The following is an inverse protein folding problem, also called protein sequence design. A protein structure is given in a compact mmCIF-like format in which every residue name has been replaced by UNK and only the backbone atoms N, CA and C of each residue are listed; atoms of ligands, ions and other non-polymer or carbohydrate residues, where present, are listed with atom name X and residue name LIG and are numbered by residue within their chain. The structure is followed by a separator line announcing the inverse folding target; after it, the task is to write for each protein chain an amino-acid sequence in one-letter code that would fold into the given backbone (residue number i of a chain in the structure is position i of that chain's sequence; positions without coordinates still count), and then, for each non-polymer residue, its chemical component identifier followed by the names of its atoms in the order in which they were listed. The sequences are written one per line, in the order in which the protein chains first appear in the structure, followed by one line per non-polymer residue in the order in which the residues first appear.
data_IF_699181518711
#
_entry.id   IF_699181518711
#
_cell.length_a   1.000
_cell.length_b   1.000
_cell.length_c   1.000
_cell.angle_alpha   90.00
_cell.angle_beta   90.00
_cell.angle_gamma   90.00
#
_symmetry.space_group_name_H-M   'P 1'
#
loop_
_entity.id
_entity.type
_entity.pdbx_description
1 polymer ?
#
# COMPACT_ATOMS: atom_id res chain seq x y z
N UNK A 1 -39.89 -2.58 5.20
CA UNK A 1 -39.12 -1.96 6.96
C UNK A 1 -38.03 -2.72 6.76
N UNK A 2 -36.71 -2.23 5.38
CA UNK A 2 -35.80 -2.78 5.48
C UNK A 2 -34.56 -2.74 6.86
N UNK A 3 -34.36 -3.56 7.80
CA UNK A 3 -33.90 -3.23 8.74
C UNK A 3 -32.18 -3.06 8.17
N UNK A 4 -31.33 -1.58 8.58
CA UNK A 4 -30.17 -1.44 8.70
C UNK A 4 -29.02 -2.05 9.33
N UNK A 5 -28.21 -3.04 8.77
CA UNK A 5 -27.17 -3.90 9.06
C UNK A 5 -26.81 -3.12 10.17
N UNK A 6 -26.84 -3.90 11.39
CA UNK A 6 -26.23 -2.95 12.95
C UNK A 6 -24.83 -3.88 12.80
N UNK A 7 -23.56 -3.01 12.70
CA UNK A 7 -22.39 -2.98 13.40
C UNK A 7 -22.18 -3.90 14.79
N UNK A 8 -23.08 -4.42 15.07
CA UNK A 8 -22.37 -5.46 16.04
C UNK A 8 -21.62 -6.50 16.47
N UNK A 9 -20.35 -6.30 17.16
CA UNK A 9 -19.51 -7.56 17.12
C UNK A 9 -19.96 -8.57 18.36
N UNK A 10 -20.52 -9.69 18.36
CA UNK A 10 -20.76 -10.84 18.78
C UNK A 10 -19.14 -11.37 19.45
N UNK A 11 -19.09 -11.48 20.89
CA UNK A 11 -18.22 -12.20 21.41
C UNK A 11 -18.73 -13.61 21.66
N UNK A 12 -18.17 -14.74 20.49
CA UNK A 12 -18.36 -15.74 21.26
C UNK A 12 -17.51 -16.60 21.90
N UNK A 13 -17.53 -17.43 22.88
CA UNK A 13 -16.30 -18.62 23.16
C UNK A 13 -16.58 -20.16 22.69
N UNK A 14 -15.67 -19.76 21.97
CA UNK A 14 -14.82 -21.08 21.18
C UNK A 14 -14.64 -22.47 21.59
N UNK A 15 -15.49 -23.44 21.25
CA UNK A 15 -15.47 -24.63 22.12
C UNK A 15 -14.17 -25.35 21.41
N UNK A 16 -13.36 -26.73 21.96
CA UNK A 16 -12.58 -27.41 21.17
C UNK A 16 -11.73 -27.79 22.15
N UNK A 17 -11.02 -29.14 21.36
CA UNK A 17 -10.09 -30.02 22.26
C UNK A 17 -9.00 -29.24 22.30
N UNK A 18 -7.81 -30.15 23.19
CA UNK A 18 -6.50 -29.93 23.34
C UNK A 18 -5.51 -29.53 22.29
N UNK A 19 -5.39 -29.95 21.21
CA UNK A 19 -4.73 -30.20 19.98
C UNK A 19 -5.76 -28.30 19.43
N UNK A 20 -7.21 -28.48 19.40
CA UNK A 20 -7.44 -27.24 18.26
C UNK A 20 -7.34 -25.94 18.79
N UNK A 21 -6.88 -25.79 20.64
CA UNK A 21 -6.49 -24.76 21.00
C UNK A 21 -4.92 -24.57 21.16
N UNK A 22 -4.49 -25.50 21.04
CA UNK A 22 -2.67 -25.18 20.66
C UNK A 22 -2.68 -24.86 19.09
N UNK A 23 -3.35 -25.24 17.80
CA UNK A 23 -3.50 -24.61 16.75
C UNK A 23 -3.89 -23.79 16.63
N UNK A 24 -4.90 -22.90 17.28
CA UNK A 24 -5.41 -21.54 17.14
C UNK A 24 -4.49 -20.67 18.05
N UNK A 25 -3.93 -20.92 19.26
CA UNK A 25 -2.66 -20.64 19.80
C UNK A 25 -1.35 -20.23 18.89
N UNK A 26 -1.44 -21.28 18.40
CA UNK A 26 0.21 -21.35 17.14
C UNK A 26 -0.17 -20.32 16.69
N UNK A 27 -0.93 -20.56 15.54
CA UNK A 27 -1.69 -19.37 14.77
C UNK A 27 -1.80 -18.19 14.90
N UNK A 28 -1.90 -18.09 16.09
CA UNK A 28 -2.06 -16.77 16.71
C UNK A 28 -0.90 -16.11 16.67
N UNK A 29 -0.04 -16.96 17.59
CA UNK A 29 1.45 -16.19 17.46
C UNK A 29 2.06 -16.25 16.51
N UNK A 30 1.88 -17.17 15.38
CA UNK A 30 2.49 -16.86 13.62
C UNK A 30 2.16 -15.90 13.32
N UNK A 31 0.58 -15.61 13.24
CA UNK A 31 0.32 -14.07 12.64
C UNK A 31 0.60 -12.89 13.23
N UNK A 32 0.66 -12.98 14.97
CA UNK A 32 1.57 -12.13 15.65
C UNK A 32 3.09 -11.61 14.65
N UNK A 33 3.83 -12.57 14.92
CA UNK A 33 5.29 -12.33 14.74
C UNK A 33 5.48 -12.36 12.95
N UNK A 34 4.50 -12.79 12.28
CA UNK A 34 4.40 -11.84 11.15
C UNK A 34 4.08 -10.36 10.59
N UNK A 35 2.95 -10.63 11.72
CA UNK A 35 2.95 -8.57 11.66
C UNK A 35 3.47 -7.78 12.02
N UNK A 36 4.89 -8.46 13.24
CA UNK A 36 6.18 -7.70 13.45
C UNK A 36 6.79 -7.78 12.42
N UNK A 37 6.96 -8.37 12.13
CA UNK A 37 8.25 -8.80 10.99
C UNK A 37 7.92 -8.08 9.59
N UNK A 38 6.87 -7.68 9.07
CA UNK A 38 6.47 -7.30 7.94
C UNK A 38 6.43 -5.51 8.25
N UNK A 39 5.93 -5.17 9.59
CA UNK A 39 5.81 -3.82 10.51
C UNK A 39 7.15 -3.33 10.47
N UNK A 40 8.13 -4.25 10.69
CA UNK A 40 9.90 -3.38 10.95
C UNK A 40 10.24 -3.28 9.55
N UNK A 41 9.96 -4.33 8.65
CA UNK A 41 10.40 -3.83 7.36
C UNK A 41 9.71 -2.54 6.57
N UNK A 42 8.27 -2.39 7.06
CA UNK A 42 7.67 -1.52 6.67
C UNK A 42 8.34 0.33 6.97
N UNK A 43 8.48 0.47 8.80
CA UNK A 43 9.28 0.74 9.12
C UNK A 43 10.95 1.34 8.63
N UNK A 44 11.67 0.35 8.01
CA UNK A 44 12.93 0.27 7.59
C UNK A 44 12.69 0.94 6.40
N UNK A 45 11.50 0.61 5.51
CA UNK A 45 11.31 1.77 4.21
C UNK A 45 11.42 2.73 4.44
N UNK A 46 10.39 3.04 5.52
CA UNK A 46 10.09 4.51 6.34
C UNK A 46 11.51 5.43 6.56
N UNK A 47 12.37 4.96 7.03
CA UNK A 47 13.61 5.34 7.35
C UNK A 47 14.40 5.31 6.08
N UNK A 48 14.08 4.96 4.71
CA UNK A 48 14.66 5.34 3.44
C UNK A 48 14.23 6.46 2.75
N UNK A 49 13.08 7.01 3.17
CA UNK A 49 12.40 8.34 3.00
C UNK A 49 13.78 9.53 2.33
N UNK A 50 13.81 10.25 1.33
CA UNK A 50 14.99 11.05 0.78
C UNK A 50 14.15 12.40 1.50
N UNK A 51 15.27 13.30 1.83
CA UNK A 51 14.90 14.43 2.13
C UNK A 51 14.30 15.47 1.07
N UNK A 52 14.63 15.39 0.03
CA UNK A 52 14.23 15.70 -1.10
C UNK A 52 12.57 15.89 -0.95
N UNK A 53 12.13 15.55 -0.02
CA UNK A 53 10.73 14.91 -0.05
C UNK A 53 10.15 16.71 1.03
N UNK A 54 11.58 17.39 1.72
CA UNK A 54 10.75 18.81 2.50
C UNK A 54 11.07 19.87 1.34
N UNK A 55 11.68 19.97 0.12
CA UNK A 55 12.42 21.21 -0.91
C UNK A 55 11.58 21.99 -1.38
N UNK A 56 10.16 21.63 -1.30
CA UNK A 56 8.85 22.27 -1.76
C UNK A 56 8.18 22.61 -0.67
N UNK A 57 8.26 22.22 0.91
CA UNK A 57 7.66 22.10 1.99
C UNK A 57 8.32 22.25 3.35
N UNK A 58 9.27 23.06 3.68
CA UNK A 58 9.99 22.81 5.12
C UNK A 58 9.29 21.79 5.99
N UNK A 59 7.76 22.63 6.20
CA UNK A 59 7.12 21.46 7.39
C UNK A 59 7.19 20.70 7.08
N UNK A 60 7.58 19.54 5.96
CA UNK A 60 7.82 18.06 6.30
C UNK A 60 8.75 18.01 7.00
N UNK A 61 9.80 18.77 7.10
CA UNK A 61 11.06 18.22 7.74
C UNK A 61 11.27 17.61 9.53
N UNK A 62 9.64 17.95 9.87
CA UNK A 62 9.59 16.98 11.09
C UNK A 62 8.61 15.84 10.79
N UNK A 63 8.41 15.22 10.02
CA UNK A 63 7.51 13.96 9.67
C UNK A 63 8.71 13.10 9.12
N UNK A 64 9.20 13.87 8.46
CA UNK A 64 10.68 12.99 7.81
C UNK A 64 11.74 12.57 9.26
N UNK A 65 11.74 13.13 9.88
CA UNK A 65 12.62 13.10 10.96
C UNK A 65 12.36 12.08 11.99
N UNK A 66 10.93 11.91 12.24
CA UNK A 66 10.59 11.10 12.65
C UNK A 66 10.16 9.83 11.89
N UNK A 67 10.44 9.62 10.68
CA UNK A 67 10.51 8.82 9.64
C UNK A 67 11.63 7.98 9.85
N UNK A 68 12.44 8.70 9.95
CA UNK A 68 14.19 8.02 10.20
C UNK A 68 14.40 7.91 11.43
N UNK A 69 14.22 8.71 12.28
CA UNK A 69 14.22 8.18 14.01
C UNK A 69 12.55 8.07 14.72
N UNK A 70 12.82 6.94 14.71
CA UNK A 70 11.52 6.30 15.15
C UNK A 70 11.45 5.93 16.49
N UNK A 71 10.19 6.66 17.51
CA UNK A 71 9.65 6.25 18.72
C UNK A 71 9.21 4.84 18.90
N UNK A 72 9.85 3.58 19.32
CA UNK A 72 9.23 2.62 19.08
C UNK A 72 8.90 1.58 20.63
N UNK A 73 8.06 0.90 20.62
CA UNK A 73 7.95 -0.02 22.26
C UNK A 73 6.93 -1.26 21.69
N UNK A 74 6.92 -1.90 22.89
CA UNK A 74 8.30 -2.03 23.75
C UNK A 74 9.58 -2.62 23.12
N UNK A 75 10.65 -1.76 23.74
CA UNK A 75 11.91 -2.06 23.35
C UNK A 75 12.44 -3.30 23.41
N UNK A 76 12.09 -4.25 24.26
CA UNK A 76 12.21 -5.69 23.82
C UNK A 76 11.86 -6.33 22.82
N UNK A 77 10.99 -5.68 21.34
CA UNK A 77 10.26 -6.09 20.26
C UNK A 77 11.02 -5.20 19.34
N UNK A 78 11.74 -3.76 19.88
CA UNK A 78 12.41 -2.98 18.34
C UNK A 78 13.85 -3.56 18.17
N UNK A 79 14.46 -3.73 17.57
CA UNK A 79 15.79 -4.13 16.86
C UNK A 79 16.71 -3.10 17.16
N UNK A 80 17.15 -4.37 18.42
CA UNK A 80 17.91 -3.51 19.25
C UNK A 80 19.51 -2.71 18.54
N UNK A 81 19.91 -3.27 17.46
CA UNK A 81 20.84 -3.11 16.64
C UNK A 81 20.83 -1.51 16.34
N UNK A 82 20.04 -1.08 15.89
CA UNK A 82 19.62 0.35 15.77
C UNK A 82 18.90 1.18 16.73
N UNK A 83 18.89 0.85 18.36
CA UNK A 83 18.42 1.10 19.06
C UNK A 83 19.10 2.62 19.79
N UNK A 84 19.46 4.03 19.57
CA UNK A 84 19.59 4.93 19.93
C UNK A 84 19.80 5.20 21.49
N UNK A 85 19.16 5.65 21.90
CA UNK A 85 18.05 5.74 23.28
C UNK A 85 17.47 5.43 23.48
N UNK A 86 17.01 5.34 25.11
CA UNK A 86 15.89 4.69 25.76
C UNK A 86 14.99 5.73 26.68
N UNK A 87 13.70 5.30 27.11
CA UNK A 87 13.29 6.47 27.84
C UNK A 87 13.64 6.79 29.14
N UNK A 88 14.04 5.17 29.26
CA UNK A 88 14.84 5.21 30.91
C UNK A 88 16.13 5.76 30.98
N UNK A 89 16.65 6.15 30.15
CA UNK A 89 18.25 7.03 30.20
C UNK A 89 17.89 8.45 30.41
N UNK A 90 18.54 9.45 31.29
CA UNK A 90 18.33 10.93 31.66
C UNK A 90 18.32 11.38 30.20
N UNK A 91 17.56 12.78 30.83
CA UNK A 91 16.83 13.80 29.49
C UNK A 91 18.35 13.90 28.85
N UNK A 92 19.43 14.49 29.39
CA UNK A 92 20.82 15.32 28.66
C UNK A 92 21.30 14.00 28.08
N UNK A 93 21.47 12.49 28.06
CA UNK A 93 21.46 11.95 27.50
C UNK A 93 20.56 11.22 26.01
N UNK A 94 19.83 10.97 26.78
CA UNK A 94 18.76 10.79 25.51
C UNK A 94 18.64 11.96 24.12
N UNK A 95 18.59 13.05 24.58
CA UNK A 95 18.80 14.28 23.96
C UNK A 95 20.13 14.44 23.00
N UNK A 96 21.70 14.55 23.57
CA UNK A 96 22.92 14.24 23.13
C UNK A 96 23.05 13.26 22.05
N UNK A 97 22.73 12.07 22.34
CA UNK A 97 22.42 10.65 21.45
C UNK A 97 21.56 10.62 20.16
N UNK A 98 20.25 11.38 20.90
CA UNK A 98 19.36 11.26 19.43
C UNK A 98 19.80 12.60 18.28
N UNK A 99 20.27 13.60 18.70
CA UNK A 99 20.70 14.98 18.51
C UNK A 99 21.76 14.49 17.33
N UNK A 100 22.85 13.57 17.77
CA UNK A 100 24.15 13.19 17.42
C UNK A 100 23.74 11.94 15.95
N UNK A 101 22.25 11.41 16.62
CA UNK A 101 22.32 10.35 15.21
C UNK A 101 21.70 11.21 14.39
N UNK A 102 20.83 12.22 14.47
CA UNK A 102 19.95 12.76 13.17
C UNK A 102 21.23 13.87 12.54
N UNK A 103 22.19 14.67 13.36
CA UNK A 103 23.26 15.25 12.44
C UNK A 103 23.58 14.11 11.77
N UNK A 104 24.51 12.67 11.82
CA UNK A 104 24.34 11.50 11.26
C UNK A 104 23.75 11.04 10.28
N UNK A 105 22.63 11.35 10.39
CA UNK A 105 21.67 11.27 8.90
C UNK A 105 21.45 12.33 7.99
N UNK A 106 21.77 13.13 8.56
CA UNK A 106 21.22 14.40 7.67
C UNK A 106 22.62 14.52 6.98
N UNK A 107 23.93 14.32 7.47
CA UNK A 107 25.06 14.18 6.82
C UNK A 107 25.03 13.04 5.63
N UNK A 108 24.47 11.56 6.19
CA UNK A 108 24.32 10.39 5.19
C UNK A 108 23.69 11.31 3.81
N UNK A 109 22.59 11.68 4.39
CA UNK A 109 21.61 12.44 2.96
C UNK A 109 21.84 13.29 2.52
N UNK A 110 23.13 14.22 2.14
CA UNK A 110 23.42 14.96 1.68
C UNK A 110 22.72 16.34 1.75
N UNK A 111 22.34 17.07 3.08
CA UNK A 111 20.99 17.72 3.35
C UNK A 111 22.58 19.10 3.46
N UNK A 112 22.20 19.92 2.64
CA UNK A 112 23.23 21.25 2.62
C UNK A 112 22.35 22.15 3.80
N UNK A 113 21.39 21.96 4.34
CA UNK A 113 20.99 23.22 5.25
C UNK A 113 20.35 22.96 6.51
N UNK A 114 21.53 21.76 6.95
CA UNK A 114 21.54 21.21 7.99
C UNK A 114 21.02 21.84 9.95
N UNK A 115 21.07 22.70 9.57
CA UNK A 115 20.99 23.96 10.66
C UNK A 115 19.76 24.00 11.03
N UNK A 116 19.12 24.04 9.84
CA UNK A 116 17.80 24.90 9.94
C UNK A 116 16.97 23.33 10.53
N UNK A 117 17.42 22.27 9.39
CA UNK A 117 16.25 20.82 10.15
C UNK A 117 16.87 20.58 11.36
N UNK A 118 17.90 20.86 12.24
CA UNK A 118 18.08 20.70 13.43
C UNK A 118 16.77 21.19 14.01
N UNK A 119 16.96 22.92 13.87
CA UNK A 119 16.06 23.97 14.61
C UNK A 119 14.85 23.58 14.66
N UNK A 120 14.61 23.06 13.24
CA UNK A 120 12.76 22.80 13.10
C UNK A 120 12.71 21.23 14.23
N UNK A 121 13.03 20.56 13.57
CA UNK A 121 13.45 19.07 14.28
C UNK A 121 13.47 18.74 15.76
N UNK A 122 14.39 19.87 15.77
CA UNK A 122 14.67 19.55 17.84
C UNK A 122 13.64 19.23 18.83
N UNK A 123 12.60 20.22 19.18
CA UNK A 123 11.50 19.92 20.11
C UNK A 123 10.83 18.51 19.89
N UNK A 124 10.54 18.52 18.42
CA UNK A 124 10.10 16.58 18.21
C UNK A 124 11.35 15.43 18.76
N UNK A 125 12.17 15.99 18.40
CA UNK A 125 13.14 14.45 18.50
C UNK A 125 14.34 14.72 20.15
N UNK A 126 13.81 15.73 20.79
CA UNK A 126 13.74 15.91 22.31
C UNK A 126 13.02 15.57 23.17
N UNK A 127 11.78 15.03 22.63
CA UNK A 127 10.21 15.31 23.28
C UNK A 127 10.53 13.61 24.20
N UNK A 128 9.70 14.09 25.44
CA UNK A 128 10.13 12.99 26.82
C UNK A 128 9.43 11.63 25.92
N UNK A 129 10.02 10.32 26.02
CA UNK A 129 9.61 8.97 25.50
C UNK A 129 9.21 8.41 26.74
N UNK A 130 8.14 7.14 26.26
CA UNK A 130 7.61 6.03 27.69
C UNK A 130 8.83 5.61 28.14
N UNK A 131 8.75 5.30 29.46
CA UNK A 131 10.38 4.68 30.01
C UNK A 131 10.37 2.98 29.74
N UNK A 132 9.56 2.62 28.52
CA UNK A 132 9.43 1.15 27.93
C UNK A 132 10.33 1.25 26.04
N UNK A 133 10.09 2.42 26.26
CA UNK A 133 10.07 3.02 24.66
C UNK A 133 11.75 3.47 24.54
N UNK A 134 11.99 3.49 23.00
CA UNK A 134 13.32 3.64 22.66
C UNK A 134 13.47 4.50 21.27
N UNK A 135 14.59 5.36 21.12
CA UNK A 135 14.69 6.13 20.01
C UNK A 135 15.17 5.04 18.80
N UNK A 136 14.71 4.69 17.57
CA UNK A 136 15.39 3.47 16.96
C UNK A 136 15.93 4.51 15.42
N UNK A 137 17.36 4.14 14.88
CA UNK A 137 17.44 4.60 13.78
C UNK A 137 17.33 3.89 12.18
N UNK A 138 15.94 4.40 11.92
CA UNK A 138 15.28 3.64 10.64
C UNK A 138 15.74 3.74 9.44
N UNK A 139 16.37 4.93 9.33
CA UNK A 139 17.67 5.55 8.30
C UNK A 139 18.85 4.56 8.23
N UNK A 140 19.44 4.05 9.27
CA UNK A 140 20.89 3.08 9.47
C UNK A 140 20.54 1.38 9.06
N UNK A 141 19.08 1.52 9.61
CA UNK A 141 18.25 0.04 8.90
C UNK A 141 17.89 0.02 7.71
N UNK A 142 18.05 1.40 6.77
CA UNK A 142 17.68 1.22 5.69
C UNK A 142 18.64 1.01 4.99
N UNK A 143 19.70 1.81 5.21
CA UNK A 143 20.78 1.68 4.78
C UNK A 143 21.69 0.03 4.56
N UNK A 144 21.50 -0.43 6.33
CA UNK A 144 21.82 -1.50 5.93
C UNK A 144 20.85 -2.87 5.16
N UNK A 145 19.50 -2.67 5.06
CA UNK A 145 18.74 -3.28 3.60
C UNK A 145 19.47 -2.31 2.89
N UNK A 146 20.01 -1.62 2.09
CA UNK A 146 20.57 -1.33 0.58
C UNK A 146 21.87 -1.70 0.48
N UNK A 147 22.69 -2.13 1.92
CA UNK A 147 23.45 -3.07 1.72
C UNK A 147 23.79 -4.79 0.92
N UNK A 148 22.55 -5.49 1.84
CA UNK A 148 22.08 -6.57 1.67
C UNK A 148 21.47 -6.82 0.08
N UNK A 149 20.89 -5.65 -0.32
CA UNK A 149 19.98 -6.15 -1.61
C UNK A 149 20.00 -5.06 -2.16
N UNK A 150 21.73 -5.32 -3.29
CA UNK A 150 22.04 -4.85 -4.41
C UNK A 150 20.73 -4.32 -5.05
N UNK A 151 21.13 -2.91 -5.67
CA UNK A 151 19.69 -2.21 -6.58
C UNK A 151 17.95 -2.17 -5.85
N UNK A 152 18.31 -2.22 -4.53
CA UNK A 152 17.76 -1.46 -3.70
C UNK A 152 17.81 0.12 -3.52
N UNK A 153 16.45 0.73 -3.90
CA UNK A 153 17.02 2.40 -4.33
C UNK A 153 16.20 2.91 -3.44
N UNK A 154 16.24 4.14 -3.48
CA UNK A 154 15.72 5.34 -1.92
C UNK A 154 13.98 5.73 -2.47
N UNK A 155 13.86 5.90 -4.01
CA UNK A 155 13.07 5.85 -5.19
C UNK A 155 11.89 4.59 -4.89
N UNK A 156 12.44 3.41 -5.12
CA UNK A 156 11.90 2.64 -4.94
C UNK A 156 11.03 2.15 -3.80
N UNK A 157 11.44 2.10 -2.85
CA UNK A 157 11.15 2.39 -0.99
C UNK A 157 10.48 3.03 -0.83
N UNK A 158 10.46 4.84 -1.32
CA UNK A 158 9.58 5.55 -1.29
C UNK A 158 8.44 5.25 -1.93
N UNK A 159 8.57 4.73 -3.01
CA UNK A 159 7.26 4.49 -4.21
C UNK A 159 6.05 3.34 -3.58
N UNK A 160 7.21 2.59 -3.22
CA UNK A 160 6.47 1.04 -2.07
C UNK A 160 5.90 1.06 -0.86
N UNK A 161 6.32 2.33 -0.27
CA UNK A 161 6.08 2.98 0.77
C UNK A 161 4.54 3.53 1.04
N UNK A 162 4.60 4.35 -0.43
CA UNK A 162 3.42 5.57 -0.08
C UNK A 162 2.35 4.90 -1.15
N UNK A 163 2.46 3.99 -1.73
CA UNK A 163 1.69 3.04 -2.29
C UNK A 163 0.84 2.28 -1.46
N UNK A 164 1.37 1.69 -0.78
CA UNK A 164 0.69 0.78 0.31
C UNK A 164 0.17 1.69 1.23
N UNK A 165 0.76 2.93 2.02
CA UNK A 165 0.11 3.39 2.62
C UNK A 165 -0.75 4.84 2.16
N UNK A 166 -1.19 5.01 1.39
CA UNK A 166 -2.20 5.97 0.96
C UNK A 166 -1.52 7.10 -0.43
N UNK A 167 -0.33 7.21 -0.31
CA UNK A 167 0.29 8.24 -1.65
C UNK A 167 1.15 9.26 -0.33
N UNK A 168 1.70 9.89 -0.94
CA UNK A 168 3.03 11.01 -0.40
C UNK A 168 1.68 11.84 0.23
N UNK A 169 0.85 12.65 -0.85
CA UNK A 169 0.22 13.56 -0.06
C UNK A 169 -0.26 13.39 1.36
N UNK A 170 -1.16 12.65 1.34
CA UNK A 170 -1.80 11.71 2.56
C UNK A 170 -0.65 11.44 3.74
N UNK A 171 0.43 11.26 3.46
CA UNK A 171 1.22 10.89 4.55
C UNK A 171 1.78 12.40 4.90
N UNK A 172 2.01 12.87 4.63
CA UNK A 172 2.53 14.37 4.83
C UNK A 172 1.27 15.07 5.51
N UNK A 173 -0.63 15.16 5.05
CA UNK A 173 -1.09 16.09 5.29
C UNK A 173 -1.83 15.82 6.71
N UNK A 174 -1.21 17.03 7.37
CA UNK A 174 -1.61 17.25 8.87
C UNK A 174 -3.28 17.09 9.38
N UNK A 175 -3.73 16.68 10.18
CA UNK A 175 -4.98 16.78 10.12
C UNK A 175 -5.70 17.81 10.78
N UNK A 176 -6.51 18.53 10.05
CA UNK A 176 -7.28 19.65 10.01
C UNK A 176 -8.60 19.14 11.43
N UNK A 177 -8.24 19.87 12.69
CA UNK A 177 -9.11 19.57 13.74
C UNK A 177 -9.92 17.81 14.11
N UNK A 178 -9.95 17.87 15.03
CA UNK A 178 -10.46 16.41 15.57
C UNK A 178 -11.58 15.94 14.95
N UNK A 179 -12.34 17.18 13.92
CA UNK A 179 -13.62 16.48 13.15
C UNK A 179 -13.88 15.85 11.96
N UNK A 180 -12.58 15.66 11.67
CA UNK A 180 -11.98 15.28 9.81
C UNK A 180 -12.69 13.53 10.33
N UNK A 181 -13.52 13.25 9.20
CA UNK A 181 -14.30 12.11 9.08
C UNK A 181 -12.90 11.21 9.02
N UNK A 182 -13.55 9.89 9.67
CA UNK A 182 -12.84 8.78 9.09
C UNK A 182 -12.52 8.60 7.45
N UNK A 183 -10.75 8.77 7.65
CA UNK A 183 -10.62 8.67 6.36
C UNK A 183 -10.89 7.45 5.49
N UNK A 184 -11.00 7.22 4.71
CA UNK A 184 -11.89 5.98 3.32
C UNK A 184 -10.94 5.32 3.60
N UNK A 185 -12.22 3.70 4.38
CA UNK A 185 -11.43 2.49 4.96
C UNK A 185 -10.29 2.03 4.04
N UNK A 186 -9.23 1.98 4.44
CA UNK A 186 -7.69 2.00 3.65
C UNK A 186 -8.16 0.59 3.45
N UNK A 187 -8.17 0.00 2.10
CA UNK A 187 -8.15 -1.21 1.56
C UNK A 187 -6.66 -1.93 1.65
N UNK A 188 -6.07 -1.83 2.94
CA UNK A 188 -5.27 -2.51 2.99
C UNK A 188 -4.92 -3.87 2.24
N UNK A 189 -5.96 -4.54 2.54
CA UNK A 189 -6.11 -5.79 1.89
C UNK A 189 -5.88 -6.27 0.52
N UNK A 190 -6.44 -5.08 -0.18
CA UNK A 190 -6.42 -5.07 -1.64
C UNK A 190 -4.97 -4.65 -2.21
N UNK A 191 -4.33 -3.64 -1.47
CA UNK A 191 -2.90 -3.02 -1.97
C UNK A 191 -1.93 -3.78 -1.60
N UNK A 192 -1.87 -4.61 -0.07
CA UNK A 192 -1.16 -5.63 -0.06
C UNK A 192 -0.90 -7.02 -0.60
N UNK A 193 -2.56 -7.32 -1.07
CA UNK A 193 -2.77 -8.68 -1.93
C UNK A 193 -1.95 -8.37 -3.07
N UNK A 194 -2.48 -6.82 -4.21
CA UNK A 194 -2.37 -6.77 -5.32
C UNK A 194 -0.57 -6.51 -5.32
N UNK A 195 -0.01 -5.86 -4.43
CA UNK A 195 1.66 -5.64 -4.36
C UNK A 195 2.28 -7.05 -4.09
N UNK A 196 2.00 -8.19 -3.49
CA UNK A 196 2.23 -9.52 -3.28
C UNK A 196 1.85 -10.13 -4.69
N UNK A 197 0.86 -9.91 -5.27
CA UNK A 197 0.68 -10.68 -6.65
C UNK A 197 1.95 -10.33 -7.63
N UNK A 198 2.32 -8.98 -7.62
CA UNK A 198 2.94 -8.14 -8.43
C UNK A 198 4.62 -8.88 -8.29
N UNK A 199 4.94 -8.98 -7.00
CA UNK A 199 6.44 -8.82 -6.51
C UNK A 199 6.73 -9.85 -6.21
N UNK A 200 5.81 -11.19 -6.24
CA UNK A 200 6.18 -12.30 -4.81
C UNK A 200 5.32 -13.57 -6.15
N UNK A 201 4.15 -13.24 -6.95
CA UNK A 201 3.38 -14.35 -7.72
C UNK A 201 4.08 -14.95 -8.72
N UNK A 202 3.58 -16.03 -9.17
CA UNK A 202 4.54 -16.73 -10.43
C UNK A 202 3.85 -16.66 -11.40
N UNK A 203 2.39 -16.20 -11.45
CA UNK A 203 1.70 -16.08 -12.51
C UNK A 203 2.02 -14.87 -13.73
N UNK A 204 2.06 -15.60 -14.84
CA UNK A 204 2.30 -14.63 -16.02
C UNK A 204 1.59 -13.35 -16.06
N UNK A 205 2.09 -12.14 -15.76
CA UNK A 205 1.50 -11.19 -15.98
C UNK A 205 0.64 -11.40 -17.59
N UNK A 206 -0.54 -10.82 -17.30
CA UNK A 206 -1.19 -10.80 -18.60
C UNK A 206 -0.38 -9.59 -19.65
N UNK A 207 -0.24 -9.16 -20.48
CA UNK A 207 -0.33 -8.53 -21.45
C UNK A 207 -0.89 -7.10 -22.02
N UNK A 208 -0.56 -6.19 -21.03
CA UNK A 208 -1.40 -5.07 -20.77
C UNK A 208 -1.33 -4.73 -22.16
N UNK A 209 -0.34 -4.28 -22.87
CA UNK A 209 -0.10 -3.66 -24.31
C UNK A 209 -1.45 -4.25 -25.26
N UNK A 210 -0.96 -5.60 -25.51
CA UNK A 210 -2.32 -6.70 -26.39
C UNK A 210 -3.89 -6.61 -25.61
N UNK A 211 -3.87 -6.40 -24.39
CA UNK A 211 -5.18 -6.18 -24.21
C UNK A 211 -5.87 -4.97 -24.21
N UNK A 212 -4.62 -4.12 -24.41
CA UNK A 212 -5.93 -2.66 -24.33
C UNK A 212 -5.33 -1.93 -26.03
N UNK A 213 -4.50 -2.95 -26.79
CA UNK A 213 -4.99 -2.98 -28.19
C UNK A 213 -6.18 -3.82 -28.90
N UNK A 214 -6.52 -4.75 -28.02
CA UNK A 214 -8.03 -6.06 -28.39
C UNK A 214 -9.09 -5.25 -27.95
N UNK A 215 -8.95 -4.33 -26.74
CA UNK A 215 -10.33 -3.68 -26.41
C UNK A 215 -10.19 -1.92 -27.02
N UNK A 216 -9.64 -1.59 -27.78
CA UNK A 216 -9.47 -0.27 -28.88
C UNK A 216 -10.27 -0.98 -30.02
N UNK A 217 -9.97 -1.86 -30.26
CA UNK A 217 -11.00 -2.70 -31.62
C UNK A 217 -11.95 -3.41 -31.29
N UNK A 218 -12.14 -3.86 -30.04
CA UNK A 218 -13.51 -4.29 -29.68
C UNK A 218 -14.08 -2.48 -29.86
N UNK A 219 -14.03 -1.79 -29.07
CA UNK A 219 -14.54 -0.64 -28.68
C UNK A 219 -15.02 0.18 -30.46
N UNK A 220 -14.06 0.22 -31.60
CA UNK A 220 -13.71 0.48 -32.59
C UNK A 220 -14.77 -0.32 -33.65
N UNK A 221 -15.76 -1.34 -33.24
CA UNK A 221 -16.35 -2.70 -33.98
C UNK A 221 -17.59 -1.28 -34.16
N UNK A 222 -17.90 -1.39 -35.83
CA UNK A 222 -19.00 -1.00 -36.84
C UNK A 222 -20.39 -1.03 -35.97
N UNK A 223 -21.14 0.31 -35.32
CA UNK A 223 -22.30 -0.09 -34.95
C UNK A 223 -23.01 -0.54 -35.61
N UNK A 224 -23.48 -0.69 -36.94
CA UNK A 224 -24.35 -1.15 -37.68
C UNK A 224 -24.41 -3.03 -37.54
N UNK A 225 -23.40 -3.37 -37.18
CA UNK A 225 -23.01 -4.90 -36.83
C UNK A 225 -23.33 -5.30 -34.94
N UNK A 226 -23.58 -4.13 -34.55
CA UNK A 226 -23.97 -4.63 -32.64
C UNK A 226 -25.21 -4.10 -32.75
N UNK A 227 -25.99 -2.99 -33.15
CA UNK A 227 -26.95 -2.34 -32.52
C UNK A 227 -28.08 -3.16 -33.65
N UNK A 228 -29.19 -3.49 -32.70
CA UNK A 228 -30.40 -4.30 -33.04
C UNK A 228 -29.84 -5.76 -33.43
N UNK A 229 -28.96 -5.74 -32.88
CA UNK A 229 -28.71 -7.86 -33.27
C UNK A 229 -29.12 -8.24 -31.95
N UNK A 230 -29.07 -9.71 -31.53
CA UNK A 230 -29.22 -10.14 -30.58
C UNK A 230 -27.41 -9.87 -29.69
N UNK A 231 -27.51 -10.47 -28.51
CA UNK A 231 -25.91 -10.55 -27.54
C UNK A 231 -25.44 -11.40 -28.62
N UNK A 232 -26.26 -12.32 -28.36
CA UNK A 232 -25.01 -14.10 -29.12
C UNK A 232 -24.66 -13.27 -30.45
N UNK A 233 -25.36 -12.60 -31.33
CA UNK A 233 -24.98 -12.23 -32.37
C UNK A 233 -23.52 -10.77 -32.83
N UNK A 234 -24.01 -9.98 -31.78
CA UNK A 234 -23.16 -8.77 -31.33
C UNK A 234 -21.43 -9.16 -30.85
N UNK A 235 -22.40 -10.36 -29.82
CA UNK A 235 -20.27 -10.78 -29.27
C UNK A 235 -19.73 -11.92 -30.52
N UNK A 236 -20.88 -12.17 -31.05
CA UNK A 236 -20.07 -13.37 -32.53
C UNK A 236 -19.13 -12.06 -33.43
N UNK A 237 -19.54 -11.29 -33.63
CA UNK A 237 -19.10 -9.52 -34.51
C UNK A 237 -17.88 -9.35 -33.70
N UNK A 238 -17.72 -9.38 -32.55
CA UNK A 238 -17.06 -8.88 -31.28
C UNK A 238 -15.51 -9.47 -31.28
N UNK A 239 -15.97 -11.21 -31.45
CA UNK A 239 -14.67 -12.03 -31.47
C UNK A 239 -14.29 -12.10 -32.73
N UNK A 240 -14.81 -11.86 -33.64
CA UNK A 240 -14.15 -11.86 -34.97
C UNK A 240 -13.23 -10.58 -34.84
N UNK A 241 -13.61 -9.53 -34.91
CA UNK A 241 -13.04 -8.09 -34.52
C UNK A 241 -11.57 -8.42 -34.20
N UNK A 242 -11.61 -8.80 -33.03
CA UNK A 242 -10.67 -9.13 -31.63
C UNK A 242 -9.49 -10.28 -32.50
N UNK A 243 -9.80 -10.63 -33.34
CA UNK A 243 -8.86 -11.68 -34.17
C UNK A 243 -9.20 -12.97 -33.54
N UNK A 244 -10.29 -13.66 -33.30
CA UNK A 244 -11.05 -14.71 -32.99
C UNK A 244 -10.45 -15.62 -34.59
N UNK A 245 -10.15 -17.03 -33.85
CA UNK A 245 -9.76 -18.14 -35.19
C UNK A 245 -10.82 -19.47 -35.41
N UNK A 246 -11.64 -19.47 -36.40
CA UNK A 246 -12.45 -20.53 -36.45
C UNK A 246 -14.29 -20.00 -36.34
N UNK A 247 -15.13 -20.81 -35.61
CA UNK A 247 -16.74 -20.35 -36.21
C UNK A 247 -16.67 -20.03 -34.63
N UNK A 248 -17.56 -19.17 -34.57
CA UNK A 248 -18.03 -18.56 -32.79
C UNK A 248 -18.81 -19.69 -32.38
N UNK A 249 -19.04 -19.50 -30.99
CA UNK A 249 -19.64 -20.63 -30.57
C UNK A 249 -21.32 -20.48 -30.81
N UNK A 250 -21.72 -21.11 -30.78
CA UNK A 250 -23.19 -20.71 -30.84
C UNK A 250 -24.30 -20.34 -29.29
N UNK A 251 -23.09 -21.06 -28.28
CA UNK A 251 -23.99 -20.80 -27.09
C UNK A 251 -23.22 -19.53 -26.37
N UNK A 252 -23.87 -18.17 -25.97
CA UNK A 252 -23.83 -17.13 -25.15
C UNK A 252 -22.30 -17.14 -24.13
N UNK A 253 -22.70 -18.24 -23.46
CA UNK A 253 -21.37 -18.05 -22.54
C UNK A 253 -19.80 -18.82 -22.66
N UNK A 254 -20.15 -19.92 -23.63
CA UNK A 254 -18.82 -20.15 -23.95
C UNK A 254 -18.69 -19.35 -25.15
N UNK A 255 -19.19 -18.77 -26.02
CA UNK A 255 -18.84 -17.43 -26.80
C UNK A 255 -17.97 -16.24 -26.53
N UNK A 256 -18.72 -15.82 -24.78
CA UNK A 256 -18.33 -15.21 -24.38
C UNK A 256 -16.56 -15.67 -23.27
N UNK A 257 -16.70 -17.29 -22.99
CA UNK A 257 -15.61 -17.33 -23.09
C UNK A 257 -14.20 -17.77 -23.64
N UNK A 258 -14.51 -17.83 -25.34
CA UNK A 258 -13.66 -17.49 -26.64
C UNK A 258 -13.36 -16.03 -26.30
N UNK A 259 -14.02 -15.12 -26.33
CA UNK A 259 -13.85 -13.71 -26.80
C UNK A 259 -13.18 -13.34 -25.44
N UNK A 260 -12.94 -13.89 -24.10
CA UNK A 260 -12.25 -13.68 -22.78
C UNK A 260 -10.79 -14.28 -23.35
N UNK A 261 -10.29 -15.57 -23.69
CA UNK A 261 -9.51 -16.31 -24.02
C UNK A 261 -8.37 -15.02 -25.36
N UNK A 262 -9.08 -14.91 -26.46
CA UNK A 262 -8.40 -13.94 -27.21
C UNK A 262 -8.16 -12.50 -27.34
N UNK A 263 -9.30 -11.97 -25.87
CA UNK A 263 -8.46 -10.62 -25.65
C UNK A 263 -7.47 -10.44 -24.76
N UNK A 264 -7.65 -11.81 -24.44
CA UNK A 264 -6.23 -11.88 -23.03
C UNK A 264 -6.63 -11.75 -22.00
N UNK A 265 -7.67 -11.80 -21.45
CA UNK A 265 -8.22 -11.77 -19.96
C UNK A 265 -8.01 -12.80 -19.11
N UNK A 266 -7.07 -12.73 -17.96
CA UNK A 266 -6.84 -13.38 -16.73
C UNK A 266 -7.46 -13.06 -15.63
N UNK A 267 -8.03 -14.06 -15.30
CA UNK A 267 -8.94 -13.52 -13.46
C UNK A 267 -10.19 -13.32 -13.52
N UNK A 268 -10.69 -11.91 -12.30
CA UNK A 268 -11.63 -11.58 -12.12
C UNK A 268 -12.00 -11.16 -12.82
N UNK A 269 -13.56 -10.71 -13.39
CA UNK A 269 -13.98 -9.81 -14.58
C UNK A 269 -13.70 -8.52 -14.83
N UNK A 270 -12.74 -8.10 -15.70
CA UNK A 270 -12.56 -6.62 -15.55
C UNK A 270 -13.56 -5.72 -15.91
N UNK A 271 -14.53 -4.26 -15.97
CA UNK A 271 -15.21 -3.29 -16.68
C UNK A 271 -15.84 -3.74 -17.63
N UNK A 272 -14.73 -4.12 -18.86
CA UNK A 272 -15.44 -4.07 -20.01
C UNK A 272 -15.74 -5.79 -20.08
N UNK A 273 -15.18 -6.50 -19.73
CA UNK A 273 -15.31 -7.99 -19.41
C UNK A 273 -16.92 -8.01 -18.60
N UNK A 274 -17.42 -7.71 -17.63
CA UNK A 274 -18.76 -7.30 -17.45
C UNK A 274 -19.79 -6.78 -18.33
N UNK A 275 -19.24 -5.53 -19.10
CA UNK A 275 -20.04 -5.26 -19.90
C UNK A 275 -20.02 -5.59 -21.60
N UNK A 276 -19.71 -6.33 -21.33
CA UNK A 276 -20.06 -7.61 -22.73
C UNK A 276 -20.58 -8.34 -22.18
N UNK A 277 -20.39 -9.15 -20.80
CA UNK A 277 -21.46 -10.22 -20.42
C UNK A 277 -22.93 -9.51 -20.35
N UNK A 278 -22.68 -8.56 -19.78
CA UNK A 278 -24.10 -7.70 -20.27
C UNK A 278 -24.87 -7.85 -21.40
N UNK A 279 -24.41 -7.13 -21.97
CA UNK A 279 -24.09 -7.56 -23.52
C UNK A 279 -25.49 -8.52 -24.06
N UNK A 280 -24.42 -9.65 -23.76
CA UNK A 280 -24.53 -11.03 -24.22
C UNK A 280 -26.21 -11.60 -23.54
N UNK A 281 -26.37 -10.84 -22.90
CA UNK A 281 -27.93 -11.40 -22.71
C UNK A 281 -29.12 -10.63 -23.10
N UNK A 282 -29.05 -9.68 -24.00
CA UNK A 282 -29.70 -8.93 -24.36
C UNK A 282 -30.70 -9.72 -25.78
N UNK A 283 -31.85 -9.36 -25.80
CA UNK A 283 -32.53 -9.87 -27.19
C UNK A 283 -32.18 -9.30 -28.21
N UNK A 284 -32.35 -7.82 -28.02
CA UNK A 284 -31.64 -6.64 -29.00
C UNK A 284 -30.86 -5.56 -28.61
N UNK A 285 -29.50 -5.87 -28.73
CA UNK A 285 -28.48 -4.48 -28.20
C UNK A 285 -28.99 -3.43 -28.86
N UNK A 286 -29.29 -1.99 -28.04
CA UNK A 286 -29.80 -0.76 -28.30
C UNK A 286 -28.52 0.06 -28.17
N UNK A 287 -28.45 1.34 -29.03
CA UNK A 287 -27.74 2.33 -29.18
C UNK A 287 -27.24 2.93 -27.70
N UNK A 288 -28.11 2.77 -26.96
CA UNK A 288 -27.19 3.77 -25.92
C UNK A 288 -26.34 2.27 -24.96
N UNK A 289 -26.64 1.56 -24.60
CA UNK A 289 -26.07 -0.07 -24.12
C UNK A 289 -24.61 -0.23 -25.40
N UNK A 290 -24.90 -0.23 -26.32
CA UNK A 290 -23.37 -0.30 -27.17
C UNK A 290 -22.43 0.98 -26.51
N UNK A 291 -22.90 2.21 -26.36
CA UNK A 291 -22.47 3.16 -26.58
C UNK A 291 -21.77 3.06 -25.10
N UNK A 292 -22.13 2.95 -24.11
CA UNK A 292 -21.86 2.98 -22.61
C UNK A 292 -20.87 1.36 -22.84
N UNK A 293 -21.38 0.60 -23.47
CA UNK A 293 -19.44 -0.65 -23.19
C UNK A 293 -19.11 -0.66 -23.78
N UNK A 294 -19.23 0.32 -25.55
CA UNK A 294 -17.96 1.22 -25.45
C UNK A 294 -17.24 1.93 -24.80
N UNK A 295 -17.67 3.17 -24.48
CA UNK A 295 -16.87 3.77 -23.13
C UNK A 295 -16.11 2.91 -22.10
N UNK A 296 -16.84 1.78 -21.25
CA UNK A 296 -15.88 1.02 -20.54
C UNK A 296 -15.00 0.26 -21.09
N UNK A 297 -14.97 -0.12 -22.30
CA UNK A 297 -14.16 -0.81 -23.25
C UNK A 297 -12.43 0.10 -23.59
N UNK A 298 -13.05 1.62 -23.66
CA UNK A 298 -11.83 2.38 -23.93
C UNK A 298 -11.75 2.78 -22.65
N UNK A 299 -11.94 3.50 -21.41
CA UNK A 299 -11.44 3.68 -20.17
C UNK A 299 -10.81 2.54 -19.67
N UNK A 300 -11.17 1.00 -19.65
CA UNK A 300 -10.16 0.15 -19.72
C UNK A 300 -8.89 0.15 -20.54
N UNK A 301 -8.95 0.19 -22.02
CA UNK A 301 -7.54 0.02 -22.98
C UNK A 301 -7.24 1.40 -22.34
N UNK A 302 -7.51 2.48 -21.83
CA UNK A 302 -6.49 3.72 -21.47
C UNK A 302 -6.03 3.08 -20.25
N UNK A 303 -6.59 2.47 -19.48
CA UNK A 303 -5.72 1.64 -17.71
C UNK A 303 -4.75 0.85 -18.05
N UNK A 304 -4.85 0.15 -19.06
CA UNK A 304 -3.97 -0.54 -19.65
C UNK A 304 -2.91 -0.15 -20.35
N UNK A 305 -2.77 0.61 -21.15
CA UNK A 305 -1.96 1.54 -21.79
C UNK A 305 -0.87 2.55 -20.79
N UNK A 306 -1.80 2.70 -20.03
CA UNK A 306 -0.84 3.47 -18.29
C UNK A 306 0.07 2.47 -17.65
N UNK A 307 -0.48 0.92 -17.75
CA UNK A 307 0.17 -0.07 -17.12
C UNK A 307 1.12 -0.53 -18.00
N UNK A 308 1.21 -0.50 -19.05
CA UNK A 308 2.00 -1.04 -19.93
C UNK A 308 3.62 -0.30 -20.06
N UNK A 309 3.27 1.41 -20.31
CA UNK A 309 3.93 2.11 -20.23
C UNK A 309 4.91 2.27 -18.53
N UNK A 310 4.35 1.52 -17.82
CA UNK A 310 5.07 1.52 -16.21
C UNK A 310 5.96 0.54 -16.54
N UNK A 311 7.32 0.69 -16.56
CA UNK A 311 8.49 0.03 -16.68
C UNK A 311 8.62 -1.06 -14.65
N UNK A 312 7.94 -1.24 -14.07
CA UNK A 312 7.75 -2.24 -12.88
C UNK A 312 7.97 -3.70 -13.26
N UNK A 313 9.20 -3.67 -13.21
CA UNK A 313 9.85 -5.34 -13.79
C UNK A 313 10.17 -5.14 -12.03
N UNK A 314 10.12 -7.11 -12.07
CA UNK A 314 10.09 -7.41 -10.53
C UNK A 314 11.90 -7.01 -9.85
N UNK A 315 12.42 -6.29 -9.26
CA UNK A 315 13.52 -6.27 -9.16
C UNK A 315 14.36 -7.37 -8.82
N UNK A 316 15.34 -7.62 -8.95
CA UNK A 316 16.25 -8.38 -9.32
C UNK A 316 16.06 -9.32 -8.24
N UNK A 317 17.10 -8.52 -7.07
CA UNK A 317 16.68 -9.30 -5.84
C UNK A 317 15.64 -9.22 -5.12
N UNK A 318 13.95 -8.97 -5.64
CA UNK A 318 13.10 -9.29 -4.93
C UNK A 318 13.02 -10.89 -4.41
N UNK A 319 13.54 -11.96 -5.24
CA UNK A 319 13.50 -13.07 -4.86
C UNK A 319 14.37 -13.57 -3.61
N UNK A 320 15.37 -13.17 -3.58
CA UNK A 320 16.00 -13.23 -2.43
C UNK A 320 15.75 -12.85 -1.33
N UNK A 321 14.91 -11.47 -1.11
CA UNK A 321 14.71 -10.93 -0.29
C UNK A 321 13.17 -11.70 0.35
N UNK A 322 12.34 -12.37 -0.68
CA UNK A 322 11.09 -13.44 -0.42
C UNK A 322 11.71 -14.57 0.60
N UNK A 323 12.96 -15.04 -0.08
CA UNK A 323 13.47 -16.44 0.68
C UNK A 323 13.78 -15.68 2.25
N UNK A 324 13.90 -14.57 2.66
CA UNK A 324 14.45 -14.17 3.34
C UNK A 324 13.37 -14.37 4.53
N UNK A 325 12.21 -13.32 4.19
CA UNK A 325 11.41 -12.75 4.22
C UNK A 325 10.54 -13.70 5.00
N UNK A 326 10.14 -15.19 4.34
CA UNK A 326 9.26 -16.70 4.36
C UNK A 326 10.56 -17.33 5.31
N UNK A 327 12.35 -17.56 5.74
CA UNK A 327 12.52 -17.57 6.68
C UNK A 327 12.02 -17.26 7.85
N UNK A 328 12.63 -15.60 7.89
CA UNK A 328 11.79 -15.43 9.05
C UNK A 328 10.56 -15.36 9.78
N UNK A 329 9.36 -15.46 8.51
CA UNK A 329 8.05 -15.81 9.07
C UNK A 329 7.97 -17.09 9.10
N UNK A 330 9.12 -18.30 9.33
CA UNK A 330 9.05 -19.78 9.06
C UNK A 330 7.64 -20.29 8.37
N UNK A 331 7.02 -19.59 7.40
CA UNK A 331 6.25 -19.79 6.52
C UNK A 331 6.69 -19.72 4.64
N UNK A 332 6.77 -20.94 4.10
CA UNK A 332 6.90 -20.38 2.44
C UNK A 332 5.55 -19.91 2.03
N UNK A 333 5.96 -18.68 0.89
CA UNK A 333 4.82 -18.10 0.32
C UNK A 333 4.26 -19.12 -0.49
N UNK A 334 4.63 -20.45 -1.26
CA UNK A 334 4.35 -21.31 -2.19
C UNK A 334 4.27 -22.53 -1.73
N UNK A 335 3.24 -23.46 -1.92
CA UNK A 335 2.76 -24.15 -1.49
C UNK A 335 2.69 -24.95 -2.82
N UNK A 336 1.42 -25.39 -3.49
CA UNK A 336 1.00 -26.07 -4.71
C UNK A 336 0.37 -24.77 -5.49
N UNK A 337 0.09 -23.56 -4.65
CA UNK A 337 -0.56 -22.36 -5.03
C UNK A 337 0.46 -21.42 -4.62
N UNK A 338 0.21 -20.33 -4.98
CA UNK A 338 0.78 -19.05 -4.10
C UNK A 338 -0.25 -18.35 -2.81
N UNK A 339 0.29 -18.14 -1.62
CA UNK A 339 -0.35 -17.91 -0.38
C UNK A 339 -0.97 -16.27 -0.66
N UNK A 340 -1.58 -15.82 -1.31
CA UNK A 340 -1.31 -14.50 -1.29
C UNK A 340 -2.21 -13.80 -0.58
N UNK A 341 -3.52 -14.47 -0.43
CA UNK A 341 -3.71 -14.12 0.75
C UNK A 341 -3.82 -14.06 2.03
N UNK A 342 -3.26 -15.02 2.64
CA UNK A 342 -2.33 -15.29 3.76
C UNK A 342 -1.66 -14.44 3.80
N UNK A 343 -0.33 -14.24 3.07
CA UNK A 343 0.62 -13.29 3.43
C UNK A 343 -0.39 -11.88 3.12
N UNK A 344 -1.07 -11.60 2.67
CA UNK A 344 -2.16 -10.41 2.32
C UNK A 344 -2.95 -10.14 3.65
N UNK A 345 -3.42 -10.64 4.38
CA UNK A 345 -3.98 -10.19 5.60
C UNK A 345 -2.47 -9.88 6.51
N UNK A 346 -1.20 -10.93 6.55
CA UNK A 346 -0.55 -10.62 7.58
C UNK A 346 0.21 -8.98 7.31
N UNK A 347 0.85 -8.77 5.72
CA UNK A 347 1.25 -7.56 5.01
C UNK A 347 0.19 -6.34 5.58
N UNK A 348 -1.27 -6.41 5.71
CA UNK A 348 -2.22 -5.36 5.80
C UNK A 348 -2.74 -5.38 7.31
N UNK A 349 -2.45 -6.10 8.40
CA UNK A 349 -2.63 -6.31 9.66
C UNK A 349 -1.31 -5.00 9.80
N UNK A 350 0.20 -4.97 9.07
CA UNK A 350 0.94 -4.95 9.64
C UNK A 350 1.41 -3.02 9.22
N UNK A 351 0.17 -2.76 7.75
CA UNK A 351 -0.13 -1.41 7.28
C UNK A 351 -0.83 -0.36 8.22
N UNK A 352 -1.58 -1.35 9.09
CA UNK A 352 -2.52 -0.76 9.66
C UNK A 352 -1.92 -0.11 11.36
N UNK A 353 -0.99 -1.20 11.52
CA UNK A 353 -0.50 -0.63 12.71
C UNK A 353 0.42 0.62 12.32
N UNK A 354 1.32 0.68 11.33
CA UNK A 354 2.46 1.54 11.25
C UNK A 354 1.72 2.79 10.41
N UNK A 355 0.24 2.49 10.02
CA UNK A 355 -0.89 3.92 9.80
C UNK A 355 -1.10 4.40 10.88
N UNK A 356 -1.64 3.43 11.75
CA UNK A 356 -1.97 4.12 13.05
C UNK A 356 -0.67 5.00 13.96
N UNK A 357 0.30 4.16 13.64
CA UNK A 357 1.20 5.19 14.59
C UNK A 357 1.64 6.17 14.00
N UNK A 358 1.46 6.32 12.10
CA UNK A 358 1.71 7.55 12.14
C UNK A 358 0.69 8.77 12.06
N UNK A 359 -0.29 8.19 12.11
CA UNK A 359 -1.75 9.16 12.12
C UNK A 359 -1.21 9.78 14.06
N UNK A 360 -0.78 9.24 14.70
CA UNK A 360 -0.40 9.47 16.34
C UNK A 360 0.60 10.37 15.86
N UNK A 361 1.64 10.39 15.57
CA UNK A 361 2.79 11.27 15.21
C UNK A 361 2.16 12.57 14.24
N UNK A 362 1.12 12.07 13.80
CA UNK A 362 0.67 13.48 12.57
C UNK A 362 -0.14 14.09 13.75
N UNK A 363 -0.71 14.02 15.00
CA UNK A 363 -1.53 14.45 15.92
C UNK A 363 -0.75 15.29 16.58
N UNK A 364 0.88 14.52 17.20
CA UNK A 364 1.47 14.83 18.36
C UNK A 364 2.07 16.29 17.19
N UNK A 365 2.23 16.47 16.50
CA UNK A 365 3.19 17.49 15.41
C UNK A 365 2.15 18.85 15.56
N UNK A 366 0.91 18.55 15.31
CA UNK A 366 -0.65 19.78 15.16
C UNK A 366 -0.34 19.81 16.92
N UNK A 367 -0.66 19.36 17.35
CA UNK A 367 -0.66 19.56 18.98
C UNK A 367 0.24 20.58 19.24
N UNK A 368 1.90 20.43 18.82
CA UNK A 368 2.96 21.03 19.18
C UNK A 368 2.67 22.36 18.51
N UNK A 369 2.44 22.35 17.22
CA UNK A 369 2.39 23.53 16.45
C UNK A 369 1.63 24.57 16.99
N UNK A 370 0.10 24.16 17.44
CA UNK A 370 -0.73 24.57 18.56
C UNK A 370 -0.18 25.20 19.58
N UNK A 371 0.78 24.75 20.39
CA UNK A 371 1.23 25.12 21.42
C UNK A 371 1.99 26.02 21.29
N UNK A 372 2.94 26.25 20.43
CA UNK A 372 4.01 27.14 20.21
C UNK A 372 3.24 28.34 19.57
N UNK A 373 2.24 28.30 18.79
CA UNK A 373 1.23 29.10 18.28
C UNK A 373 1.34 30.08 19.34
N UNK A 374 0.05 29.43 20.53
CA UNK A 374 -0.72 29.84 21.68
C UNK A 374 0.42 30.63 22.56
N UNK A 375 1.87 30.06 22.78
CA UNK A 375 3.05 30.37 23.30
C UNK A 375 3.68 31.46 23.10
N UNK A 376 3.01 32.33 21.74
CA UNK A 376 3.89 33.31 21.01
C UNK A 376 2.92 34.42 21.63
N UNK A 377 1.48 34.27 21.58
CA UNK A 377 0.48 34.96 22.26
C UNK A 377 0.75 35.62 23.78
N UNK A 378 1.24 35.30 24.64
CA UNK A 378 1.39 34.87 25.74
C UNK A 378 1.70 36.37 25.94
N UNK A 379 2.81 36.70 24.88
CA UNK A 379 3.66 38.60 24.88
C UNK A 379 2.56 39.29 24.77
N UNK A 380 1.56 38.97 24.19
CA UNK A 380 0.86 40.36 23.51
C UNK A 380 -0.12 40.62 24.43
N UNK A 381 -0.56 39.43 25.71
CA UNK A 381 -0.90 40.06 27.02
C UNK A 381 -0.93 41.36 27.67
N UNK A 382 -1.46 41.94 27.95
CA UNK A 382 -1.22 43.50 28.73
C UNK A 382 -0.84 43.26 30.20
N UNK A 383 0.19 44.06 30.51
CA UNK A 383 0.43 43.77 31.96
C UNK A 383 -0.44 44.35 32.77
N UNK A 384 -0.97 43.17 33.65
CA UNK A 384 -1.90 43.38 34.84
C UNK A 384 -1.93 44.46 35.76
#
# INVERSE_FOLDING_TARGET
MTAEPTTRAYTLKLSGDAVQRHQLWATHLLVNRSVQTWGDWLLTLRGGLPAALADGDPKRRVLLALSWLSVESPKSLAPRKYCIAQGADSAAIRIDKVMAAFQSVLAQKGVANANEWIEACKPALTARIRDDACWINRSAAFFDLQQQYAGLSVEWAATTFFDLLGGEVAYFALPEDDSSQPAEAKDFVQKAGGWLSRNWGAGEKSDAGAIGDSLRRLADAPPGHIVGKTGTQALATLWLVSGGTGSPDPDSQKLFKQLKQTVGWKGRPSKGAIALDNLASEQSVSADLWEQTRKKLLEEASEQAAKAGSATGKPAWMSDWRADMEQRLGLSYRTDKDLIWEFGVMLDHALRRVSAAHTWIKRAEVERQQFNNDAQKIGDIPPA
#
